data_IF_856222248920
#
_entry.id   IF_856222248920
#
_cell.length_a   1.000
_cell.length_b   1.000
_cell.length_c   1.000
_cell.angle_alpha   90.00
_cell.angle_beta   90.00
_cell.angle_gamma   90.00
#
_symmetry.space_group_name_H-M   'P 1'
#
loop_
_entity.id
_entity.type
_entity.pdbx_description
1 polymer ?
#
# COMPACT_ATOMS: atom_id res chain seq x y z
N UNK A 1 -4.56 19.16 -13.01
CA UNK A 1 -4.52 17.84 -11.65
C UNK A 1 -4.18 17.12 -11.26
N UNK A 2 -3.54 16.69 -10.25
CA UNK A 2 -2.43 15.62 -10.38
C UNK A 2 -3.83 14.13 -10.29
N UNK A 3 -3.43 12.97 -10.99
CA UNK A 3 -4.11 12.01 -10.52
C UNK A 3 -3.30 11.09 -9.59
N UNK A 4 -4.19 10.68 -8.84
CA UNK A 4 -3.87 9.84 -7.54
C UNK A 4 -4.43 8.68 -7.39
N UNK A 5 -3.21 7.78 -7.00
CA UNK A 5 -2.97 6.56 -6.78
C UNK A 5 -2.94 5.89 -5.61
N UNK A 6 -3.29 4.62 -5.40
CA UNK A 6 -3.22 4.39 -3.93
C UNK A 6 -2.45 2.70 -4.06
N UNK A 7 -1.31 2.66 -3.00
CA UNK A 7 -0.34 1.21 -2.65
C UNK A 7 -1.33 0.12 -1.71
N UNK A 8 -1.86 -0.51 -1.34
CA UNK A 8 -2.66 -1.41 0.03
C UNK A 8 -1.87 -1.86 0.25
N UNK A 9 -1.69 -2.39 1.45
CA UNK A 9 -1.12 -3.31 1.99
C UNK A 9 -1.76 -4.57 2.36
N UNK A 10 -1.55 -5.73 2.13
CA UNK A 10 -2.75 -6.85 2.28
C UNK A 10 -2.73 -7.24 3.57
N UNK A 11 -3.85 -7.73 4.25
CA UNK A 11 -4.27 -7.88 5.42
C UNK A 11 -4.54 -9.69 5.53
N UNK A 12 -4.25 -10.10 7.05
CA UNK A 12 -4.32 -11.58 7.67
C UNK A 12 -5.81 -11.95 7.69
N UNK A 13 -6.71 -11.79 7.60
CA UNK A 13 -8.18 -11.75 7.10
C UNK A 13 -8.58 -11.30 5.73
N UNK A 14 -8.57 -12.56 5.45
CA UNK A 14 -9.03 -13.12 3.32
C UNK A 14 -10.77 -13.45 3.74
N UNK A 15 -11.29 -12.89 2.55
CA UNK A 15 -12.45 -13.64 2.17
C UNK A 15 -11.92 -15.11 1.30
N UNK A 16 -12.74 -16.09 1.53
CA UNK A 16 -12.63 -17.35 0.76
C UNK A 16 -13.07 -17.47 -0.70
N UNK A 17 -12.73 -18.31 -1.89
CA UNK A 17 -12.73 -18.34 -3.05
C UNK A 17 -11.58 -17.33 -3.80
N UNK A 18 -11.74 -17.42 -5.53
CA UNK A 18 -11.09 -16.61 -6.33
C UNK A 18 -11.94 -15.18 -6.26
N UNK A 19 -11.69 -13.82 -5.70
CA UNK A 19 -12.10 -12.96 -5.61
C UNK A 19 -11.21 -11.47 -6.00
N UNK A 20 -11.78 -10.52 -6.51
CA UNK A 20 -10.56 -9.19 -6.84
C UNK A 20 -9.47 -9.08 -5.65
N UNK A 21 -8.40 -8.87 -5.97
CA UNK A 21 -7.36 -8.05 -4.72
C UNK A 21 -7.53 -7.28 -3.66
N UNK A 22 -8.47 -6.60 -4.52
CA UNK A 22 -8.77 -5.72 -3.21
C UNK A 22 -10.02 -5.60 -2.23
N UNK A 23 -11.14 -6.81 -2.66
CA UNK A 23 -12.18 -7.39 -1.80
C UNK A 23 -11.27 -8.60 -0.96
N UNK A 24 -9.69 -9.13 -1.54
CA UNK A 24 -9.60 -9.90 -0.63
C UNK A 24 -9.21 -9.93 0.64
N UNK A 25 -8.76 -8.86 1.14
CA UNK A 25 -9.21 -8.35 2.62
C UNK A 25 -9.65 -7.83 3.37
N UNK A 26 -10.36 -8.48 4.28
CA UNK A 26 -11.62 -8.37 4.91
C UNK A 26 -11.58 -7.86 6.65
N UNK A 27 -10.64 -7.49 6.97
CA UNK A 27 -10.46 -6.95 8.47
C UNK A 27 -11.01 -5.47 7.97
N UNK A 28 -11.27 -4.62 9.22
CA UNK A 28 -12.02 -2.83 8.91
C UNK A 28 -10.68 -2.32 8.70
N UNK A 29 -9.18 -2.90 9.20
CA UNK A 29 -8.72 -1.86 8.69
C UNK A 29 -7.94 -1.89 7.23
N UNK A 30 -8.47 -3.00 6.70
CA UNK A 30 -7.81 -3.18 5.21
C UNK A 30 -9.20 -2.50 4.72
N UNK A 31 -10.27 -2.85 5.08
CA UNK A 31 -11.63 -2.57 4.01
C UNK A 31 -11.45 -1.09 4.33
N UNK A 32 -11.22 -0.59 4.97
CA UNK A 32 -11.37 1.34 5.13
C UNK A 32 -10.03 1.95 4.47
N UNK A 33 -9.02 1.13 4.29
CA UNK A 33 -7.83 1.87 3.02
C UNK A 33 -8.36 1.87 1.75
N UNK A 34 -9.00 0.61 1.50
CA UNK A 34 -10.16 0.57 -0.05
C UNK A 34 -10.78 1.33 -0.08
N UNK A 35 -11.76 1.79 0.91
CA UNK A 35 -12.75 2.45 0.85
C UNK A 35 -11.84 4.14 0.58
N UNK A 36 -10.97 4.49 1.48
CA UNK A 36 -10.20 5.65 0.64
C UNK A 36 -9.58 5.46 -0.87
N UNK A 37 -9.36 4.38 -0.84
CA UNK A 37 -8.44 4.61 -2.66
C UNK A 37 -9.81 4.40 -3.36
N UNK A 38 -11.10 3.68 -3.57
CA UNK A 38 -12.13 4.10 -4.03
C UNK A 38 -12.78 5.36 -4.40
N UNK A 39 -12.89 6.00 -3.02
CA UNK A 39 -12.96 7.64 -3.05
C UNK A 39 -12.33 8.69 -3.82
N UNK A 40 -10.98 7.99 -3.76
CA UNK A 40 -9.71 9.42 -3.62
C UNK A 40 -8.64 9.12 -5.13
N UNK A 41 -8.92 7.67 -5.61
CA UNK A 41 -7.67 7.49 -6.53
C UNK A 41 -8.77 6.76 -7.52
N UNK A 42 -7.83 7.21 -9.03
CA UNK A 42 -8.26 6.43 -9.58
C UNK A 42 -8.13 4.86 -10.66
N UNK A 43 -6.87 4.53 -9.27
CA UNK A 43 -6.28 3.58 -9.59
C UNK A 43 -5.92 2.65 -8.00
N UNK A 44 -6.18 1.53 -7.99
CA UNK A 44 -5.52 1.14 -6.61
C UNK A 44 -4.76 -0.36 -6.77
N UNK A 45 -3.66 -0.36 -6.48
CA UNK A 45 -2.92 -1.47 -6.35
C UNK A 45 -2.48 -2.31 -4.83
N UNK A 46 -2.18 -3.77 -4.90
CA UNK A 46 -2.25 -4.48 -3.52
C UNK A 46 -0.57 -4.86 -3.51
N UNK A 47 -0.48 -4.21 -2.38
CA UNK A 47 1.25 -4.67 -2.09
C UNK A 47 0.72 -6.39 -1.14
N UNK A 48 1.19 -7.15 -1.22
CA UNK A 48 0.60 -8.86 -1.41
C UNK A 48 2.13 -9.23 -0.72
N UNK A 49 2.33 -10.07 0.06
CA UNK A 49 3.19 -10.66 0.91
C UNK A 49 3.40 -12.14 -0.10
N UNK A 50 2.80 -12.84 -1.09
CA UNK A 50 2.86 -13.56 -1.86
C UNK A 50 2.87 -13.13 -3.31
N UNK A 51 2.51 -12.14 -3.63
CA UNK A 51 2.30 -11.66 -5.03
C UNK A 51 2.71 -10.47 -5.70
N UNK A 52 3.78 -10.16 -4.71
CA UNK A 52 4.08 -8.88 -5.20
C UNK A 52 3.01 -7.59 -5.19
N UNK A 53 3.06 -6.77 -6.37
CA UNK A 53 2.32 -5.64 -6.15
C UNK A 53 1.74 -6.02 -7.55
N UNK A 54 0.18 -6.08 -7.41
CA UNK A 54 -0.82 -6.71 -8.19
C UNK A 54 -1.94 -5.65 -8.26
N UNK A 55 -2.49 -5.61 -9.43
CA UNK A 55 -4.21 -4.36 -9.23
C UNK A 55 -4.81 -4.95 -9.07
N UNK A 56 -5.62 -3.98 -8.31
CA UNK A 56 -6.91 -3.97 -7.19
C UNK A 56 -7.82 -5.09 -8.25
N UNK A 57 -7.98 -5.59 -9.01
CA UNK A 57 -9.25 -6.04 -9.83
C UNK A 57 -8.25 -7.58 -10.05
N UNK A 58 -7.30 -7.70 -9.86
CA UNK A 58 -6.67 -9.04 -10.42
C UNK A 58 -7.38 -10.06 -9.19
N UNK A 59 -8.05 -11.23 -9.74
CA UNK A 59 -8.24 -12.30 -8.98
C UNK A 59 -7.18 -13.01 -8.31
N UNK A 60 -7.51 -13.54 -7.04
CA UNK A 60 -6.82 -13.44 -6.07
C UNK A 60 -7.10 -15.23 -5.64
N UNK A 61 -6.77 -16.29 -5.73
CA UNK A 61 -7.09 -17.45 -5.21
C UNK A 61 -6.88 -17.48 -3.31
N UNK A 62 -7.29 -18.77 -3.11
CA UNK A 62 -7.14 -18.50 -1.51
C UNK A 62 -5.71 -18.75 -1.42
N UNK A 63 -4.71 -17.69 -0.52
CA UNK A 63 -3.89 -18.48 0.15
C UNK A 63 -3.46 -17.77 1.50
N UNK A 64 -2.77 -18.57 2.41
CA UNK A 64 -2.02 -18.03 3.54
C UNK A 64 -0.47 -18.11 3.51
N UNK A 65 0.14 -16.57 3.55
CA UNK A 65 1.50 -16.36 3.22
C UNK A 65 1.80 -14.89 3.91
N UNK A 66 2.41 -14.65 4.89
CA UNK A 66 3.01 -13.28 5.75
C UNK A 66 4.29 -12.91 5.53
N UNK A 67 5.09 -11.55 5.43
CA UNK A 67 5.99 -11.70 5.33
C UNK A 67 6.82 -12.60 6.13
N UNK A 68 6.66 -12.78 7.35
CA UNK A 68 7.56 -13.49 8.24
C UNK A 68 7.33 -14.86 7.54
N UNK A 69 6.67 -15.52 6.71
CA UNK A 69 6.98 -16.83 6.18
C UNK A 69 8.16 -17.07 5.36
N UNK A 70 8.75 -16.24 4.72
CA UNK A 70 10.04 -15.69 4.03
C UNK A 70 11.05 -16.01 5.03
N UNK A 71 11.73 -16.97 4.60
CA UNK A 71 13.48 -16.81 4.90
C UNK A 71 14.11 -15.39 3.88
N UNK A 72 15.38 -15.74 4.43
CA UNK A 72 16.14 -14.01 3.94
C UNK A 72 16.23 -14.26 2.72
N UNK A 73 16.47 -15.00 1.97
CA UNK A 73 16.93 -15.48 0.37
C UNK A 73 15.06 -14.75 0.20
N UNK A 74 14.13 -15.76 0.91
CA UNK A 74 12.48 -15.32 -0.69
C UNK A 74 12.34 -14.16 0.08
N UNK A 75 13.00 -13.34 1.15
CA UNK A 75 12.39 -11.84 1.57
C UNK A 75 13.33 -10.72 0.61
N UNK A 76 14.71 -11.18 0.20
CA UNK A 76 15.19 -10.59 -1.03
C UNK A 76 15.01 -10.57 -2.44
N UNK A 77 14.31 -11.82 -2.52
CA UNK A 77 13.75 -11.93 -3.84
C UNK A 77 12.26 -11.41 -3.90
N UNK A 78 11.19 -11.41 -2.74
CA UNK A 78 10.36 -10.69 -2.52
C UNK A 78 10.49 -9.16 -2.95
N UNK A 79 10.95 -8.67 -1.91
CA UNK A 79 11.33 -7.42 -1.65
C UNK A 79 11.81 -7.12 -3.22
N UNK A 80 12.71 -7.47 -4.21
CA UNK A 80 13.52 -7.21 -5.14
C UNK A 80 12.02 -6.99 -6.11
N UNK A 81 11.09 -7.89 -6.22
CA UNK A 81 9.81 -8.29 -6.86
C UNK A 81 8.77 -6.85 -7.24
N UNK A 82 8.47 -6.44 -5.67
CA UNK A 82 8.36 -5.13 -5.12
C UNK A 82 8.84 -4.52 -5.91
N UNK A 83 9.76 -3.61 -6.74
CA UNK A 83 10.37 -2.44 -7.03
C UNK A 83 10.23 -2.96 -8.72
N UNK A 84 10.23 -4.53 -9.09
CA UNK A 84 9.97 -4.62 -10.08
C UNK A 84 8.46 -4.40 -11.25
N UNK A 85 7.74 -4.64 -10.03
CA UNK A 85 6.00 -4.79 -10.28
C UNK A 85 5.59 -3.45 -9.95
N UNK A 86 6.53 -2.30 -9.78
CA UNK A 86 6.01 -0.83 -9.43
C UNK A 86 6.47 -0.29 -10.69
N UNK A 87 7.92 -0.64 -11.30
CA UNK A 87 8.35 -0.17 -13.05
C UNK A 87 7.44 -0.92 -13.37
N UNK A 88 6.54 -1.96 -13.61
CA UNK A 88 5.96 -2.23 -15.07
C UNK A 88 4.27 -1.84 -14.93
N UNK A 89 4.29 -1.30 -13.42
CA UNK A 89 2.74 -1.07 -13.60
C UNK A 89 2.95 0.18 -14.89
N UNK A 90 1.76 0.80 -15.68
CA UNK A 90 1.99 1.49 -16.36
C UNK A 90 0.97 2.93 -15.35
N UNK A 91 1.11 4.33 -15.51
CA UNK A 91 1.27 5.35 -14.55
C UNK A 91 0.11 6.65 -15.74
N UNK A 92 -0.29 6.70 -16.13
CA UNK A 92 -1.36 7.79 -16.71
C UNK A 92 -0.40 9.02 -16.15
N UNK A 93 0.80 10.00 -16.74
CA UNK A 93 0.63 11.59 -16.15
C UNK A 93 1.29 11.67 -14.98
N UNK A 94 1.86 12.92 -14.83
CA UNK A 94 2.18 13.02 -13.35
C UNK A 94 1.32 12.80 -12.19
N UNK A 95 1.22 11.97 -11.07
CA UNK A 95 0.31 11.29 -10.18
C UNK A 95 1.34 11.50 -8.47
N UNK A 96 0.30 11.36 -7.74
CA UNK A 96 0.37 10.94 -6.20
C UNK A 96 0.21 9.32 -6.19
N UNK A 97 1.51 8.10 -5.30
CA UNK A 97 1.21 7.38 -5.24
C UNK A 97 0.76 7.44 -3.16
N UNK A 98 -0.11 6.85 -2.99
CA UNK A 98 -0.87 7.22 -1.56
C UNK A 98 -0.29 5.59 -1.06
N UNK A 99 0.51 5.70 -0.73
CA UNK A 99 1.25 3.99 0.64
C UNK A 99 0.86 4.02 1.45
N UNK A 100 -0.50 3.05 1.62
CA UNK A 100 -1.04 2.94 2.94
C UNK A 100 -1.06 1.45 3.31
N UNK A 101 0.62 1.62 3.73
CA UNK A 101 1.36 0.42 4.32
C UNK A 101 1.67 0.96 5.57
N UNK A 102 1.69 0.25 6.36
CA UNK A 102 2.20 0.56 8.29
C UNK A 102 3.80 0.15 8.65
N UNK A 103 3.78 1.33 9.19
CA UNK A 103 5.85 1.06 9.25
C UNK A 103 6.08 -0.26 9.32
N UNK A 104 5.79 -1.45 10.05
CA UNK A 104 6.19 -2.32 10.66
C UNK A 104 6.55 -3.16 9.17
N UNK A 105 5.43 -2.96 8.59
CA UNK A 105 5.38 -4.07 6.86
C UNK A 105 6.70 -3.20 6.26
N UNK A 106 6.76 -2.10 6.12
CA UNK A 106 7.76 -1.07 5.43
C UNK A 106 9.27 -1.38 5.50
N UNK A 107 9.12 -1.47 7.04
CA UNK A 107 10.41 -2.04 7.88
C UNK A 107 11.19 -3.16 7.54
N UNK A 108 10.25 -4.03 7.22
CA UNK A 108 10.66 -5.78 6.88
C UNK A 108 12.04 -5.37 5.43
N UNK A 109 13.64 -6.10 6.27
CA UNK A 109 14.22 -6.05 5.45
C UNK A 109 14.85 -7.54 4.72
N UNK A 110 15.62 -7.13 3.80
CA UNK A 110 16.18 -8.72 2.89
C UNK A 110 17.31 -8.91 3.49
N UNK A 111 17.80 -8.97 4.91
CA UNK A 111 18.86 -8.93 5.64
C UNK A 111 20.28 -8.43 4.79
N UNK A 112 19.95 -7.74 3.80
CA UNK A 112 21.22 -6.55 3.72
C UNK A 112 20.73 -5.07 4.34
N UNK A 113 19.83 -4.90 4.79
CA UNK A 113 19.10 -3.35 5.47
C UNK A 113 18.54 -2.70 3.80
N UNK A 114 17.93 -3.65 3.16
CA UNK A 114 17.27 -2.83 1.93
C UNK A 114 16.26 -2.81 2.71
N UNK A 115 14.99 -2.36 2.62
CA UNK A 115 14.07 -2.21 3.15
C UNK A 115 12.82 -2.50 2.18
N UNK A 116 11.29 -2.60 2.64
CA UNK A 116 10.13 -3.23 1.35
C UNK A 116 10.13 -1.42 1.41
N UNK A 117 10.48 -0.50 2.24
CA UNK A 117 10.36 1.22 1.97
C UNK A 117 11.02 1.32 0.55
N UNK A 118 12.08 0.85 0.86
CA UNK A 118 13.56 1.23 -0.25
C UNK A 118 12.83 0.56 -1.92
N UNK A 119 12.61 -0.49 -1.53
CA UNK A 119 12.08 -0.86 -2.85
C UNK A 119 10.58 -0.56 -3.58
N UNK A 120 9.85 0.26 -2.60
CA UNK A 120 8.48 1.17 -2.63
C UNK A 120 9.62 2.52 -3.29
N UNK A 121 10.43 2.89 -2.78
CA UNK A 121 11.06 3.84 -3.44
C UNK A 121 11.35 3.97 -4.77
N UNK A 122 12.60 3.03 -5.27
CA UNK A 122 13.40 3.11 -6.26
C UNK A 122 12.35 2.17 -7.20
N UNK A 123 11.16 1.36 -6.86
CA UNK A 123 10.01 0.77 -7.89
C UNK A 123 8.95 1.92 -8.00
N UNK A 124 9.08 3.33 -7.68
CA UNK A 124 8.19 4.28 -7.97
C UNK A 124 8.56 5.22 -9.11
N UNK A 125 7.71 5.00 -10.30
CA UNK A 125 8.68 6.02 -11.38
C UNK A 125 8.97 7.93 -11.06
N UNK A 126 9.99 8.66 -11.33
CA UNK A 126 9.95 9.84 -10.67
C UNK A 126 8.91 10.93 -11.37
N UNK A 127 8.16 10.38 -12.05
CA UNK A 127 6.92 11.02 -12.25
C UNK A 127 5.96 11.06 -11.30
N UNK A 128 5.66 10.20 -10.45
CA UNK A 128 4.79 10.11 -9.15
C UNK A 128 5.41 10.65 -7.96
N UNK A 129 5.17 11.27 -6.94
CA UNK A 129 5.00 12.09 -5.63
C UNK A 129 4.50 10.40 -4.71
N UNK A 130 5.91 9.44 -4.16
CA UNK A 130 5.36 8.62 -3.59
C UNK A 130 4.80 9.13 -2.16
N UNK A 131 4.35 8.96 -1.18
CA UNK A 131 3.32 9.76 0.31
C UNK A 131 3.17 8.54 1.17
N UNK A 132 3.79 8.70 2.23
CA UNK A 132 3.71 7.21 3.21
C UNK A 132 2.61 8.12 4.34
N UNK A 133 1.80 8.29 4.56
CA UNK A 133 0.88 8.85 5.83
C UNK A 133 1.05 8.34 6.81
N UNK A 134 1.09 6.97 6.54
CA UNK A 134 1.60 5.94 8.45
C UNK A 134 2.69 6.21 8.64
N UNK A 135 3.91 6.63 7.98
CA UNK A 135 5.03 7.18 8.57
C UNK A 135 5.17 7.89 9.52
N UNK A 136 3.44 8.96 9.54
CA UNK A 136 3.51 10.31 10.21
C UNK A 136 2.67 9.76 11.41
N UNK A 137 2.13 8.81 11.76
CA UNK A 137 1.02 8.23 12.51
C UNK A 137 1.81 7.11 13.52
N UNK A 138 1.06 7.50 14.90
CA UNK A 138 1.48 6.54 15.63
C UNK A 138 -0.05 5.21 16.05
N UNK A 139 0.26 4.50 15.52
CA UNK A 139 -0.74 3.52 15.55
C UNK A 139 -1.78 3.13 14.81
N UNK A 140 -2.90 2.29 14.48
CA UNK A 140 -3.75 1.62 13.37
C UNK A 140 -4.74 2.78 13.91
N UNK A 141 -5.46 3.41 14.97
CA UNK A 141 -6.13 4.41 15.35
C UNK A 141 -5.96 5.72 14.50
N UNK A 142 -4.71 5.98 14.76
CA UNK A 142 -4.73 7.70 14.41
C UNK A 142 -4.67 7.07 12.67
N UNK A 143 -3.98 6.17 11.86
CA UNK A 143 -4.30 5.74 11.33
C UNK A 143 -5.51 5.88 10.32
N UNK A 144 -6.64 5.22 11.01
CA UNK A 144 -8.11 4.62 11.16
C UNK A 144 -8.85 6.68 10.73
N UNK A 145 -8.19 7.09 11.58
CA UNK A 145 -8.96 8.60 11.77
C UNK A 145 -8.85 9.43 11.29
N UNK A 146 -7.28 9.20 10.21
CA UNK A 146 -6.91 9.95 8.76
C UNK A 146 -7.26 9.42 7.49
N UNK A 147 -7.44 8.16 7.71
CA UNK A 147 -8.10 7.53 6.40
C UNK A 147 -9.66 8.10 6.51
N UNK A 148 -10.60 8.23 7.64
CA UNK A 148 -11.85 8.58 7.72
C UNK A 148 -12.18 9.91 7.66
N UNK A 149 -11.11 10.87 8.07
CA UNK A 149 -10.97 12.15 7.27
C UNK A 149 -10.80 12.75 6.09
N UNK A 150 -10.00 12.14 5.39
CA UNK A 150 -10.14 11.58 4.09
C UNK A 150 -11.35 11.54 3.04
N UNK A 151 -11.77 10.62 3.43
CA UNK A 151 -13.31 9.88 3.04
C UNK A 151 -14.30 10.90 3.04
N UNK A 152 -14.17 11.59 4.62
CA UNK A 152 -15.47 12.69 4.58
C UNK A 152 -15.41 13.96 4.05
N UNK A 153 -14.37 13.81 2.99
CA UNK A 153 -14.69 15.04 2.11
C UNK A 153 -12.85 15.83 1.58
N UNK A 154 -12.09 15.47 2.99
CA UNK A 154 -11.34 16.55 2.85
C UNK A 154 -10.14 15.60 1.65
N UNK A 155 -9.39 16.62 1.09
CA UNK A 155 -8.33 16.29 0.13
C UNK A 155 -7.39 15.61 0.85
N UNK A 156 -6.90 14.23 0.50
CA UNK A 156 -5.37 14.41 1.42
C UNK A 156 -4.72 14.35 1.08
N UNK A 157 -3.90 15.04 2.30
CA UNK A 157 -2.60 15.61 3.12
C UNK A 157 -1.71 14.91 3.55
N UNK A 158 -0.67 14.92 3.80
CA UNK A 158 0.29 14.47 4.83
C UNK A 158 -0.05 14.61 6.46
N UNK A 159 0.01 14.16 6.80
CA UNK A 159 -0.42 14.02 8.65
C UNK A 159 0.44 14.94 9.10
N UNK A 160 1.56 15.56 8.80
CA UNK A 160 2.24 16.17 9.27
C UNK A 160 2.40 17.50 8.63
N UNK A 161 1.43 17.87 7.15
CA UNK A 161 0.51 19.02 7.19
C UNK A 161 -0.62 19.70 7.39
N UNK A 162 -1.44 18.46 8.35
CA UNK A 162 -2.60 19.09 9.07
C UNK A 162 -2.20 19.27 10.31
N UNK A 163 -1.50 19.05 11.05
CA UNK A 163 -0.38 19.50 12.07
C UNK A 163 -0.41 21.52 12.21
N UNK A 164 -0.02 21.59 11.09
CA UNK A 164 0.78 23.11 10.97
C UNK A 164 -0.46 24.41 10.54
N UNK A 165 -1.73 23.77 10.49
CA UNK A 165 -3.13 24.47 10.15
C UNK A 165 -3.75 24.98 11.42
N UNK A 166 -3.27 25.11 12.47
CA UNK A 166 -3.23 25.32 13.87
C UNK A 166 -2.37 26.24 14.73
#
# INVERSE_FOLDING_TARGET
>A
MKTHYALVQCGEAKASGSVPAKEKYTSSYSRKKVEFADAFCEEMWILSAKFGVIPGEQLVPDYNVTPDDHSKVERAHWIASIEQSLRQCVWPGNGVLWVLVASNYLDVDDGTGRTVADAIEAGTPPHLDARFPFNQTSGIGYQMGWVSDCISGNAPKMPAELCKEY
#
